data_IF_651181507447
#
_entry.id   IF_651181507447
#
_cell.length_a   1.000
_cell.length_b   1.000
_cell.length_c   1.000
_cell.angle_alpha   90.00
_cell.angle_beta   90.00
_cell.angle_gamma   90.00
#
_symmetry.space_group_name_H-M   'P 1'
#
loop_
_entity.id
_entity.type
_entity.pdbx_description
1 polymer ?
#
# COMPACT_ATOMS: atom_id res chain seq x y z
N UNK A 1 -19.38 -7.94 -16.56
CA UNK A 1 -19.50 -8.47 -15.57
C UNK A 1 -19.33 -7.23 -14.49
N UNK A 2 -19.82 -7.56 -12.95
CA UNK A 2 -19.59 -6.51 -12.20
C UNK A 2 -18.12 -6.26 -11.96
N UNK A 3 -17.99 -5.05 -11.48
CA UNK A 3 -16.72 -4.88 -11.11
C UNK A 3 -16.51 -5.34 -9.60
N UNK A 4 -15.45 -5.89 -9.13
CA UNK A 4 -15.09 -6.46 -7.89
C UNK A 4 -14.53 -4.69 -6.69
N UNK A 5 -15.04 -5.29 -5.66
CA UNK A 5 -14.93 -4.33 -4.69
C UNK A 5 -13.46 -4.58 -3.84
N UNK A 6 -12.20 -4.02 -4.32
CA UNK A 6 -10.68 -4.34 -4.09
C UNK A 6 -10.16 -3.33 -2.89
N UNK A 7 -9.60 -3.54 -2.55
CA UNK A 7 -8.14 -2.94 -1.23
C UNK A 7 -7.01 -2.93 -2.22
N UNK A 8 -6.42 -1.69 -2.47
CA UNK A 8 -5.34 -1.70 -3.40
C UNK A 8 -3.97 -1.61 -2.46
N UNK A 9 -4.13 -2.16 -1.11
CA UNK A 9 -3.22 -1.30 -0.11
C UNK A 9 -3.01 -2.39 0.82
N UNK A 10 -2.60 -3.71 0.87
CA UNK A 10 -2.32 -4.78 2.21
C UNK A 10 -0.75 -4.95 1.99
N UNK A 11 -0.21 -4.82 3.48
CA UNK A 11 1.00 -5.25 3.80
C UNK A 11 1.16 -6.72 4.43
N UNK A 12 2.04 -7.43 4.01
CA UNK A 12 2.31 -8.78 4.88
C UNK A 12 3.53 -8.72 5.83
N UNK A 13 3.47 -9.39 6.83
CA UNK A 13 4.60 -9.74 7.65
C UNK A 13 4.74 -11.07 7.76
N UNK A 14 6.03 -11.26 7.47
CA UNK A 14 6.40 -12.88 7.97
C UNK A 14 8.04 -12.93 8.18
N UNK A 15 8.23 -13.98 8.98
CA UNK A 15 9.58 -14.46 10.01
C UNK A 15 10.50 -15.49 9.26
N UNK A 16 9.84 -15.81 7.91
CA UNK A 16 10.50 -16.48 7.16
C UNK A 16 10.16 -18.31 7.52
N UNK A 17 10.00 -18.49 8.82
CA UNK A 17 9.64 -19.90 9.33
C UNK A 17 8.93 -20.89 8.01
N UNK A 18 8.23 -20.40 7.67
CA UNK A 18 7.09 -21.55 6.81
C UNK A 18 8.42 -21.58 5.63
N UNK A 19 9.39 -21.12 5.13
CA UNK A 19 10.25 -21.22 3.64
C UNK A 19 10.30 -20.05 2.82
N UNK A 20 9.19 -18.86 3.19
CA UNK A 20 8.69 -18.24 2.57
C UNK A 20 9.90 -16.99 2.33
N UNK A 21 11.25 -16.98 2.48
CA UNK A 21 12.22 -15.88 2.41
C UNK A 21 11.46 -14.66 2.90
N UNK A 22 10.43 -14.60 3.82
CA UNK A 22 10.68 -13.66 4.51
C UNK A 22 11.08 -13.55 5.97
N UNK A 23 11.56 -12.04 5.99
CA UNK A 23 12.00 -11.31 7.70
C UNK A 23 11.80 -10.42 7.69
N UNK A 24 11.39 -9.94 8.85
CA UNK A 24 11.36 -8.39 9.25
C UNK A 24 12.15 -8.41 11.16
N UNK A 25 12.94 -7.23 11.65
CA UNK A 25 13.55 -6.82 12.60
C UNK A 25 12.33 -5.80 13.26
N UNK A 26 13.00 -6.09 14.62
CA UNK A 26 12.02 -5.67 15.38
C UNK A 26 13.67 -4.99 16.58
N UNK A 27 14.05 -3.90 15.81
CA UNK A 27 15.79 -3.55 17.07
C UNK A 27 15.42 -2.90 18.46
N UNK A 28 13.91 -2.67 18.68
CA UNK A 28 13.94 -2.08 19.64
C UNK A 28 12.86 -2.52 20.70
N UNK A 29 12.66 -2.16 22.03
CA UNK A 29 11.96 -3.44 22.83
C UNK A 29 10.51 -2.54 22.67
N UNK A 30 10.10 -1.33 22.00
CA UNK A 30 9.65 -0.37 21.45
C UNK A 30 8.22 -0.79 20.82
N UNK A 31 9.47 -1.23 19.43
CA UNK A 31 8.98 -2.20 18.43
C UNK A 31 8.64 -3.31 18.02
N UNK A 32 9.21 -3.78 19.34
CA UNK A 32 8.37 -5.28 19.74
C UNK A 32 7.19 -4.90 20.67
N UNK A 33 6.96 -4.29 21.25
CA UNK A 33 5.66 -4.16 22.07
C UNK A 33 5.06 -3.44 21.14
N UNK A 34 4.84 -2.72 20.29
CA UNK A 34 4.23 -2.51 19.27
C UNK A 34 3.43 -3.41 17.64
N UNK A 35 4.73 -4.72 17.88
CA UNK A 35 3.92 -5.60 17.04
C UNK A 35 3.31 -6.93 17.11
N UNK A 36 3.08 -6.73 19.22
CA UNK A 36 2.62 -7.60 20.05
C UNK A 36 0.98 -6.99 20.15
N UNK A 37 1.27 -5.47 20.12
CA UNK A 37 -0.24 -4.84 19.91
C UNK A 37 -1.08 -4.88 18.69
N UNK A 38 0.19 -4.98 17.39
CA UNK A 38 -0.65 -5.07 16.28
C UNK A 38 -0.97 -6.64 15.82
N UNK A 39 -0.36 -7.58 16.09
CA UNK A 39 -0.86 -9.02 16.15
C UNK A 39 -2.03 -9.56 16.97
N UNK A 40 -1.82 -8.51 17.83
CA UNK A 40 -3.55 -8.77 19.37
C UNK A 40 -4.56 -8.13 18.20
N UNK A 41 -4.68 -7.09 17.93
CA UNK A 41 -5.24 -6.22 17.15
C UNK A 41 -5.88 -6.86 15.55
N UNK A 42 -5.41 -7.87 15.22
CA UNK A 42 -5.11 -8.55 13.95
C UNK A 42 -6.02 -9.93 14.50
N UNK A 43 -6.36 -9.89 15.88
CA UNK A 43 -7.30 -11.44 16.33
C UNK A 43 -6.49 -12.31 16.24
N UNK A 44 -4.71 -12.39 16.24
CA UNK A 44 -4.28 -13.52 15.56
C UNK A 44 -3.36 -13.94 16.74
N UNK A 45 -3.24 -15.18 17.92
CA UNK A 45 -2.78 -15.72 18.95
C UNK A 45 -1.13 -15.52 18.69
N UNK A 46 -0.58 -14.88 20.01
CA UNK A 46 0.60 -14.60 20.58
C UNK A 46 1.55 -15.24 20.09
N UNK A 47 0.67 -16.70 19.83
CA UNK A 47 2.55 -17.93 19.40
C UNK A 47 2.10 -18.17 17.84
N UNK A 48 1.65 -16.94 16.62
CA UNK A 48 2.46 -17.22 16.08
C UNK A 48 3.62 -16.13 15.78
N UNK A 49 4.07 -15.22 16.39
CA UNK A 49 5.52 -14.74 16.97
C UNK A 49 6.62 -15.91 17.16
N UNK A 50 6.12 -17.35 17.50
CA UNK A 50 7.23 -18.24 17.90
C UNK A 50 7.46 -19.21 16.26
N UNK A 51 6.49 -19.34 15.54
CA UNK A 51 6.35 -19.96 14.90
C UNK A 51 5.23 -19.97 13.68
N UNK A 52 5.97 -20.16 11.95
CA UNK A 52 4.91 -19.85 11.02
C UNK A 52 4.02 -18.92 10.66
N UNK A 53 4.88 -18.01 11.00
CA UNK A 53 4.00 -16.44 10.74
C UNK A 53 3.67 -15.94 9.79
N UNK A 54 4.31 -16.32 8.54
CA UNK A 54 4.15 -16.13 7.26
C UNK A 54 2.44 -16.53 7.45
N UNK A 55 2.42 -18.23 6.77
CA UNK A 55 1.42 -18.80 6.78
C UNK A 55 0.27 -18.22 7.03
N UNK A 56 -0.23 -18.38 8.59
CA UNK A 56 -0.70 -17.87 9.44
C UNK A 56 -1.43 -16.35 9.16
N UNK A 57 -0.57 -16.01 9.08
CA UNK A 57 -0.39 -14.34 8.95
C UNK A 57 -1.52 -13.57 7.26
N UNK A 58 -0.85 -15.03 6.72
CA UNK A 58 -1.75 -14.90 4.87
C UNK A 58 -3.03 -15.48 5.39
N UNK A 59 -3.33 -16.41 5.77
CA UNK A 59 -4.37 -17.34 6.02
C UNK A 59 -5.29 -16.38 6.84
N UNK A 60 -5.05 -14.93 8.09
CA UNK A 60 -5.87 -14.71 8.58
C UNK A 60 -6.08 -13.19 7.77
N UNK A 61 -5.26 -13.07 6.32
CA UNK A 61 -5.93 -11.68 5.66
C UNK A 61 -6.23 -12.28 4.74
N UNK A 62 -6.68 -13.45 4.43
CA UNK A 62 -7.76 -14.21 3.52
C UNK A 62 -8.76 -14.43 3.92
N UNK A 63 -8.93 -14.73 5.56
CA UNK A 63 -10.28 -15.02 6.40
C UNK A 63 -10.89 -13.37 6.48
N UNK A 64 -9.89 -12.45 6.89
CA UNK A 64 -10.74 -11.28 6.72
C UNK A 64 -11.04 -10.55 5.74
N UNK A 65 -10.60 -10.77 4.74
CA UNK A 65 -11.41 -10.63 3.13
C UNK A 65 -12.55 -11.64 2.97
N UNK A 66 -12.48 -12.62 3.26
CA UNK A 66 -13.70 -13.71 3.25
C UNK A 66 -15.28 -13.09 4.13
N UNK A 67 -14.52 -12.73 5.31
CA UNK A 67 -15.74 -12.18 6.30
C UNK A 67 -16.22 -10.45 6.32
N UNK A 68 -15.54 -10.00 4.99
CA UNK A 68 -15.91 -8.85 4.77
C UNK A 68 -16.78 -8.74 3.56
N UNK A 69 -17.17 -7.47 3.32
CA UNK A 69 -18.00 -6.64 1.73
C UNK A 69 -16.50 -6.82 0.73
N UNK A 70 -15.39 -6.88 0.85
CA UNK A 70 -14.49 -7.02 -0.06
C UNK A 70 -14.41 -8.39 -0.96
N UNK A 71 -13.77 -8.13 -2.17
CA UNK A 71 -14.21 -9.47 -3.07
C UNK A 71 -12.67 -10.25 -3.23
N UNK A 72 -11.70 -8.71 -2.99
CA UNK A 72 -10.09 -9.39 -3.17
C UNK A 72 -9.27 -8.38 -2.42
N UNK A 73 -8.06 -8.33 -2.36
CA UNK A 73 -6.85 -7.24 -1.89
C UNK A 73 -5.70 -7.48 -2.43
N UNK A 74 -5.08 -6.21 -2.97
CA UNK A 74 -3.84 -5.96 -3.47
C UNK A 74 -2.64 -6.49 -2.33
N UNK A 75 -1.75 -7.71 -2.57
CA UNK A 75 -0.97 -8.11 -1.51
C UNK A 75 0.22 -7.77 -2.15
N UNK A 76 0.81 -6.98 -1.01
CA UNK A 76 2.11 -6.07 -1.70
C UNK A 76 3.67 -6.60 -0.85
N UNK A 77 4.50 -6.88 -2.15
CA UNK A 77 5.89 -7.63 -1.70
C UNK A 77 6.49 -6.02 -0.89
N UNK A 78 7.89 -6.35 -0.72
CA UNK A 78 8.41 -5.20 -0.21
C UNK A 78 10.20 -5.84 -0.39
N UNK A 79 10.82 -5.22 -1.41
CA UNK A 79 12.15 -4.82 -1.67
C UNK A 79 12.98 -4.43 -0.78
N UNK A 80 14.61 -4.50 -0.93
CA UNK A 80 15.59 -3.77 -0.19
C UNK A 80 15.49 -2.32 -0.84
N UNK A 81 16.66 -1.63 0.13
CA UNK A 81 16.99 -0.40 0.01
C UNK A 81 18.32 -0.81 -0.67
N UNK A 82 18.38 0.20 -2.30
CA UNK A 82 19.43 -0.06 -2.45
C UNK A 82 20.85 1.16 -2.82
N UNK A 83 22.24 1.23 -2.43
CA UNK A 83 23.00 2.22 -2.80
C UNK A 83 22.55 2.59 -4.74
N UNK A 84 23.52 3.47 -4.96
CA UNK A 84 23.57 4.04 -6.71
C UNK A 84 24.64 3.20 -7.34
N UNK A 85 25.25 2.01 -6.64
CA UNK A 85 26.01 1.15 -7.55
C UNK A 85 24.92 -0.55 -7.69
N UNK A 86 23.64 0.00 -6.99
CA UNK A 86 22.85 -1.43 -6.75
C UNK A 86 23.56 -2.34 -5.94
N UNK A 87 24.12 -2.16 -5.12
CA UNK A 87 24.31 -2.49 -3.75
C UNK A 87 22.85 -2.90 -2.49
N UNK A 88 22.57 -3.61 -1.90
CA UNK A 88 21.71 -3.73 -0.64
C UNK A 88 22.18 -2.99 0.28
N UNK A 89 21.71 -1.65 0.70
CA UNK A 89 21.80 -0.93 1.84
C UNK A 89 21.16 -1.70 3.51
N UNK A 90 22.27 -1.26 4.37
CA UNK A 90 22.04 -1.85 5.76
C UNK A 90 20.58 -1.32 6.31
N UNK A 91 19.97 -1.87 7.50
CA UNK A 91 18.99 -1.63 8.02
C UNK A 91 17.89 -1.33 7.45
N UNK A 92 17.75 -2.62 6.22
CA UNK A 92 16.19 -2.45 6.18
C UNK A 92 14.73 -3.24 6.93
N UNK A 93 13.96 -3.20 7.18
CA UNK A 93 13.54 -3.36 8.08
C UNK A 93 12.37 -4.73 8.20
N UNK A 94 12.42 -5.22 6.78
CA UNK A 94 11.23 -6.35 6.57
C UNK A 94 11.41 -6.95 4.92
N UNK A 95 11.68 -7.72 4.55
CA UNK A 95 11.21 -7.87 3.11
C UNK A 95 10.37 -9.53 2.88
N UNK A 96 9.56 -9.16 1.94
CA UNK A 96 8.68 -10.00 1.24
C UNK A 96 9.10 -10.76 0.19
N UNK A 97 9.43 -11.42 -0.29
CA UNK A 97 9.92 -11.96 -1.63
C UNK A 97 8.94 -11.86 -2.66
N UNK A 98 8.71 -11.36 -3.88
CA UNK A 98 7.72 -11.49 -4.90
C UNK A 98 7.14 -12.86 -5.28
N UNK A 99 8.01 -14.05 -5.17
CA UNK A 99 7.69 -15.58 -5.06
C UNK A 99 7.02 -15.79 -4.13
N UNK A 100 6.58 -15.70 -3.04
CA UNK A 100 5.91 -15.48 -1.69
C UNK A 100 4.83 -14.69 -2.06
N UNK A 101 4.36 -13.75 -2.62
CA UNK A 101 3.50 -12.96 -2.80
C UNK A 101 2.37 -13.90 -4.18
N UNK A 102 3.47 -14.18 -4.93
CA UNK A 102 2.99 -14.75 -6.03
C UNK A 102 2.55 -16.27 -5.72
N UNK A 103 2.63 -16.82 -5.07
CA UNK A 103 2.37 -18.25 -4.60
C UNK A 103 1.19 -17.89 -3.54
N UNK A 104 1.26 -16.70 -3.28
CA UNK A 104 0.06 -16.77 -2.36
C UNK A 104 -1.69 -16.41 -3.37
N UNK A 105 -0.86 -15.56 -4.30
CA UNK A 105 -1.60 -15.33 -5.36
C UNK A 105 -2.71 -16.70 -5.98
N UNK A 106 -1.40 -18.01 -6.06
CA UNK A 106 -2.05 -18.95 -6.76
C UNK A 106 -3.23 -19.97 -5.89
N UNK A 107 -2.48 -19.75 -4.27
CA UNK A 107 -3.60 -20.54 -3.16
C UNK A 107 -4.72 -19.86 -2.86
N UNK A 108 -4.59 -18.89 -3.42
CA UNK A 108 -5.53 -17.86 -3.08
C UNK A 108 -6.25 -17.03 -4.11
N UNK A 109 -6.51 -17.47 -5.40
CA UNK A 109 -6.76 -16.42 -6.70
C UNK A 109 -7.94 -15.75 -6.80
N UNK A 110 -8.58 -16.29 -6.32
CA UNK A 110 -9.61 -15.09 -5.79
C UNK A 110 -9.68 -13.86 -4.89
N UNK A 111 -9.21 -13.84 -3.76
CA UNK A 111 -8.88 -12.99 -3.01
C UNK A 111 -7.87 -12.20 -2.97
N UNK A 112 -6.41 -12.69 -3.62
CA UNK A 112 -5.38 -12.41 -3.46
C UNK A 112 -5.19 -11.62 -4.92
N UNK A 113 -4.70 -10.40 -5.02
CA UNK A 113 -4.26 -9.96 -6.44
C UNK A 113 -2.35 -9.69 -6.15
N UNK A 114 -1.72 -10.40 -7.08
CA UNK A 114 0.28 -10.19 -6.38
C UNK A 114 0.77 -9.09 -6.75
N UNK A 115 1.08 -8.00 -5.63
CA UNK A 115 2.00 -7.25 -6.22
C UNK A 115 3.30 -6.87 -5.84
N UNK A 116 4.07 -6.67 -6.67
CA UNK A 116 5.40 -7.35 -6.73
C UNK A 116 6.32 -5.66 -6.25
N UNK A 117 7.75 -6.09 -5.90
CA UNK A 117 8.26 -5.51 -4.89
C UNK A 117 9.86 -5.11 -5.73
N UNK A 118 10.22 -4.04 -6.73
CA UNK A 118 11.44 -4.25 -7.37
C UNK A 118 11.67 -2.67 -7.68
N UNK A 119 13.42 -2.66 -6.65
CA UNK A 119 14.22 -1.68 -6.97
C UNK A 119 14.81 -1.57 -8.17
N UNK A 120 14.63 -0.04 -8.43
CA UNK A 120 15.49 -0.25 -10.02
C UNK A 120 16.60 -0.43 -10.14
N UNK A 121 17.26 -0.02 -9.32
CA UNK A 121 18.52 0.08 -9.12
C UNK A 121 18.93 -1.14 -8.84
N UNK A 122 18.58 -2.04 -8.27
CA UNK A 122 19.33 -3.57 -8.31
C UNK A 122 19.97 -4.49 -9.61
N UNK A 123 20.79 -5.50 -9.32
CA UNK A 123 21.38 -5.34 -10.58
C UNK A 123 20.75 -6.44 -11.72
N UNK A 124 19.84 -7.36 -10.98
CA UNK A 124 18.75 -8.10 -12.06
C UNK A 124 17.95 -7.14 -11.64
N UNK A 125 17.82 -5.93 -11.63
CA UNK A 125 16.14 -5.62 -11.84
C UNK A 125 15.05 -6.17 -12.72
N UNK A 126 15.81 -6.01 -14.35
CA UNK A 126 14.83 -6.18 -15.47
C UNK A 126 14.49 -7.88 -15.27
N UNK A 127 15.88 -8.53 -14.95
CA UNK A 127 15.18 -10.15 -15.16
C UNK A 127 14.26 -10.56 -13.83
N UNK A 128 14.12 -9.41 -12.55
CA UNK A 128 13.36 -9.90 -11.81
C UNK A 128 11.82 -8.88 -12.36
N UNK A 129 11.86 -8.22 -13.36
CA UNK A 129 10.83 -7.14 -13.68
C UNK A 129 10.22 -8.71 -14.82
N UNK A 130 10.64 -9.03 -15.61
CA UNK A 130 10.23 -10.13 -16.59
C UNK A 130 9.94 -11.14 -15.46
N UNK A 131 10.56 -11.83 -14.24
CA UNK A 131 9.86 -12.73 -13.80
C UNK A 131 8.53 -12.29 -13.05
N UNK A 132 8.23 -11.31 -12.53
CA UNK A 132 7.26 -11.03 -12.12
C UNK A 132 6.01 -10.67 -12.98
N UNK A 133 6.40 -10.28 -14.31
CA UNK A 133 5.53 -10.39 -15.69
C UNK A 133 4.95 -11.32 -16.25
N UNK A 134 5.43 -12.38 -16.20
CA UNK A 134 5.40 -14.27 -16.48
C UNK A 134 4.43 -14.16 -15.35
N UNK A 135 4.68 -14.12 -14.01
CA UNK A 135 4.04 -14.35 -12.93
C UNK A 135 2.66 -13.88 -12.96
N UNK A 136 2.50 -13.14 -13.66
CA UNK A 136 0.78 -12.11 -13.98
C UNK A 136 1.07 -11.43 -12.85
N UNK A 137 2.20 -11.08 -12.11
CA UNK A 137 1.95 -9.78 -11.59
C UNK A 137 1.72 -8.38 -11.94
N UNK A 138 -0.06 -7.76 -11.46
CA UNK A 138 -0.65 -6.85 -12.58
C UNK A 138 0.30 -5.42 -11.43
N UNK A 139 0.48 -5.05 -10.67
CA UNK A 139 0.80 -4.22 -9.80
C UNK A 139 2.50 -3.99 -9.42
N UNK A 140 3.15 -3.18 -9.17
CA UNK A 140 4.40 -2.59 -8.27
C UNK A 140 4.15 -2.01 -7.92
N UNK A 141 4.63 -2.17 -6.38
CA UNK A 141 4.60 -1.71 -4.47
C UNK A 141 6.01 -0.83 -4.84
N UNK A 142 6.10 0.52 -4.41
CA UNK A 142 7.62 0.61 -4.13
C UNK A 142 7.06 1.70 -3.27
N UNK A 143 8.14 2.59 -2.15
CA UNK A 143 8.40 3.38 -1.16
C UNK A 143 9.75 3.97 -1.31
N UNK A 144 9.41 5.07 -1.94
CA UNK A 144 10.55 5.33 -2.50
C UNK A 144 11.89 6.15 -1.40
N UNK A 145 11.13 6.76 -0.51
CA UNK A 145 11.73 7.16 0.53
C UNK A 145 12.28 6.68 1.40
N UNK A 146 11.87 5.21 1.75
CA UNK A 146 11.92 3.57 2.25
C UNK A 146 13.19 2.84 1.64
N UNK A 147 13.41 2.95 0.19
CA UNK A 147 14.12 2.42 -0.71
C UNK A 147 14.94 3.19 -1.15
N UNK A 148 15.30 4.24 -0.88
CA UNK A 148 16.45 5.07 -1.29
C UNK A 148 16.25 5.20 -3.19
N UNK A 149 14.53 5.13 -3.43
CA UNK A 149 15.05 5.47 -5.04
C UNK A 149 14.16 7.12 -5.10
N UNK A 150 15.20 7.58 -6.44
CA UNK A 150 14.85 8.46 -6.78
C UNK A 150 14.72 8.23 -8.35
N UNK A 151 13.40 8.43 -8.61
CA UNK A 151 12.49 7.97 -9.93
C UNK A 151 12.87 8.95 -10.70
N UNK A 152 13.36 10.37 -10.63
CA UNK A 152 13.97 11.07 -11.56
C UNK A 152 15.42 10.82 -12.09
N UNK A 153 16.21 9.78 -11.46
CA UNK A 153 17.53 8.85 -12.39
C UNK A 153 16.82 8.29 -13.59
N UNK A 154 17.54 8.95 -14.64
CA UNK A 154 17.58 8.64 -15.82
C UNK A 154 17.73 7.10 -16.59
N UNK A 155 19.00 6.88 -15.50
CA UNK A 155 19.23 5.52 -15.54
C UNK A 155 17.27 4.56 -15.41
N UNK A 156 16.64 4.67 -14.61
CA UNK A 156 16.05 3.80 -14.40
C UNK A 156 14.82 4.48 -15.72
N UNK A 157 14.89 5.32 -16.52
CA UNK A 157 13.66 5.01 -17.86
C UNK A 157 13.71 4.01 -18.73
N UNK A 158 15.01 2.88 -18.70
CA UNK A 158 14.44 1.68 -19.35
C UNK A 158 13.55 0.54 -18.69
N UNK A 159 13.65 1.01 -17.28
CA UNK A 159 13.14 0.27 -16.39
C UNK A 159 11.42 0.78 -16.56
N UNK A 160 11.17 2.01 -16.07
CA UNK A 160 10.10 2.84 -16.12
C UNK A 160 9.16 2.47 -17.59
N UNK A 161 9.90 2.51 -18.89
CA UNK A 161 9.04 2.01 -19.83
C UNK A 161 8.71 0.70 -20.29
N UNK A 162 9.66 -0.26 -19.60
CA UNK A 162 8.83 -1.92 -19.51
C UNK A 162 8.02 -1.93 -18.93
N UNK A 163 7.98 -1.19 -17.62
CA UNK A 163 6.78 -1.32 -16.46
C UNK A 163 5.46 -0.98 -17.56
N UNK A 164 5.40 0.50 -18.10
CA UNK A 164 4.42 0.71 -18.52
C UNK A 164 4.25 -0.19 -20.07
N UNK A 165 5.04 -0.98 -20.78
CA UNK A 165 4.61 -1.69 -21.81
C UNK A 165 4.21 -3.05 -21.29
N UNK A 166 4.02 -3.39 -20.09
CA UNK A 166 3.77 -4.46 -19.37
C UNK A 166 2.20 -3.91 -19.30
N UNK A 167 1.97 -3.34 -19.11
CA UNK A 167 0.63 -2.20 -18.03
C UNK A 167 0.49 -2.29 -16.92
N UNK A 168 1.51 -2.43 -16.19
CA UNK A 168 1.83 -2.71 -14.79
C UNK A 168 0.99 -1.77 -14.36
N UNK A 169 0.38 -1.45 -13.23
CA UNK A 169 -0.04 -0.30 -12.22
C UNK A 169 0.97 -0.23 -10.76
N UNK A 170 1.47 1.23 -11.10
CA UNK A 170 2.97 1.30 -9.50
C UNK A 170 2.02 2.07 -8.77
N UNK A 171 1.69 1.35 -7.69
CA UNK A 171 1.70 1.78 -6.00
C UNK A 171 2.62 2.03 -5.72
N UNK A 172 2.83 3.73 -5.49
CA UNK A 172 4.15 4.18 -5.22
C UNK A 172 3.69 5.05 -3.08
N UNK A 173 4.60 4.94 -2.87
CA UNK A 173 4.29 5.75 -1.85
C UNK A 173 4.45 7.05 -1.63
N UNK A 174 3.45 8.16 -1.44
CA UNK A 174 4.04 9.75 -1.38
C UNK A 174 3.50 10.11 0.08
N UNK A 175 4.08 11.58 0.33
CA UNK A 175 4.04 11.97 1.66
C UNK A 175 4.80 11.05 3.06
N UNK A 176 4.51 11.31 4.06
CA UNK A 176 5.26 11.50 5.27
C UNK A 176 5.03 9.63 5.44
N UNK A 177 6.14 9.27 6.12
CA UNK A 177 6.43 8.19 6.21
C UNK A 177 7.52 8.02 8.37
N UNK A 178 7.00 7.29 9.11
CA UNK A 178 7.29 6.89 10.11
C UNK A 178 6.56 5.96 11.37
N UNK A 179 6.79 4.28 10.55
CA UNK A 179 7.32 3.11 10.54
C UNK A 179 8.34 2.68 10.19
N UNK A 180 8.69 3.01 8.69
CA UNK A 180 9.56 2.32 8.27
C UNK A 180 11.09 3.39 7.80
N UNK A 181 12.23 2.78 8.29
CA UNK A 181 13.27 3.60 8.30
C UNK A 181 13.26 4.39 6.94
N UNK A 182 13.21 5.62 7.18
CA UNK A 182 12.93 6.69 5.80
C UNK A 182 14.60 7.06 5.35
N UNK A 183 15.19 6.88 4.01
CA UNK A 183 16.78 7.08 3.94
C UNK A 183 16.59 8.74 3.29
N UNK A 184 15.12 9.62 2.27
CA UNK A 184 15.40 10.50 1.83
C UNK A 184 13.42 10.83 2.17
N UNK A 185 13.01 11.46 2.73
CA UNK A 185 11.63 12.18 2.71
C UNK A 185 11.44 13.14 1.62
N UNK A 186 12.48 13.64 0.77
CA UNK A 186 12.29 14.17 -0.25
C UNK A 186 11.46 13.57 -1.78
N UNK A 187 11.69 11.83 -1.60
CA UNK A 187 11.06 11.05 -2.47
C UNK A 187 9.70 11.20 -2.27
N UNK A 188 9.14 11.11 -1.45
CA UNK A 188 7.71 10.82 -1.00
C UNK A 188 7.03 12.43 -1.69
N UNK A 189 7.76 13.26 -2.46
CA UNK A 189 7.30 13.88 -2.92
C UNK A 189 6.11 13.66 -4.24
N UNK A 190 4.82 13.80 -4.35
CA UNK A 190 4.53 13.36 -5.56
C UNK A 190 4.67 14.26 -6.65
N UNK A 191 5.66 15.18 -7.28
CA UNK A 191 6.11 15.58 -8.26
C UNK A 191 7.51 14.69 -8.84
N UNK A 192 8.25 13.81 -7.66
CA UNK A 192 9.04 12.82 -8.57
C UNK A 192 8.37 12.26 -8.87
N UNK A 193 6.92 11.60 -8.98
CA UNK A 193 6.28 10.87 -10.03
C UNK A 193 5.96 11.26 -11.21
N UNK A 194 6.61 12.52 -11.66
CA UNK A 194 6.41 12.97 -12.81
C UNK A 194 7.33 12.25 -14.30
N UNK A 195 8.78 11.55 -14.15
CA UNK A 195 9.33 10.94 -14.48
C UNK A 195 8.74 9.58 -14.92
N UNK A 196 8.06 8.93 -14.41
CA UNK A 196 7.65 7.25 -14.40
C UNK A 196 6.12 7.86 -14.89
N UNK A 197 5.40 8.71 -14.67
CA UNK A 197 3.92 9.15 -15.50
C UNK A 197 4.53 9.51 -17.08
N UNK A 198 5.33 10.16 -17.43
CA UNK A 198 5.90 10.61 -18.42
C UNK A 198 6.19 9.69 -19.23
N UNK A 199 6.60 8.28 -18.92
CA UNK A 199 6.80 6.87 -19.47
C UNK A 199 5.39 6.02 -19.58
N UNK A 200 4.53 6.52 -19.34
CA UNK A 200 3.35 6.01 -20.17
C UNK A 200 2.55 5.04 -18.60
N UNK A 201 3.21 5.06 -17.42
CA UNK A 201 2.93 4.00 -16.27
C UNK A 201 2.17 4.10 -15.45
N UNK A 202 0.74 3.41 -15.14
CA UNK A 202 -0.24 3.92 -14.97
C UNK A 202 0.37 4.38 -13.13
N UNK A 203 -0.11 5.30 -12.69
CA UNK A 203 0.24 5.37 -11.00
C UNK A 203 -0.72 5.70 -10.21
N UNK A 204 -0.74 4.92 -8.55
CA UNK A 204 -1.54 5.15 -7.38
C UNK A 204 -0.20 6.09 -6.66
N UNK A 205 -0.62 7.25 -6.07
CA UNK A 205 0.18 7.48 -5.34
C UNK A 205 -0.59 7.87 -4.11
N UNK A 206 0.01 6.96 -3.24
CA UNK A 206 -0.32 6.07 -2.22
C UNK A 206 -1.02 7.34 -0.47
N UNK A 207 -1.84 7.22 0.05
CA UNK A 207 -2.33 7.83 1.03
C UNK A 207 -2.54 9.52 1.01
N UNK A 208 -2.53 9.63 -0.22
CA UNK A 208 -3.16 10.88 -1.11
C UNK A 208 -1.68 11.96 -0.94
N UNK A 209 -0.40 11.36 -0.95
CA UNK A 209 0.54 12.54 -0.45
C UNK A 209 0.68 13.30 0.64
N UNK A 210 -0.21 12.94 1.95
CA UNK A 210 -0.63 13.50 3.03
C UNK A 210 0.60 13.27 3.94
N UNK A 211 0.86 14.46 5.20
CA UNK A 211 2.17 14.39 5.77
C UNK A 211 1.43 12.49 6.87
N UNK A 212 2.51 12.06 7.50
CA UNK A 212 1.89 11.06 8.82
C UNK A 212 2.35 11.99 10.11
N UNK A 213 3.65 12.03 10.28
CA UNK A 213 3.95 13.20 11.57
C UNK A 213 3.31 14.49 11.58
N UNK A 214 3.53 15.11 12.23
CA UNK A 214 2.86 16.63 12.88
C UNK A 214 4.29 17.86 11.87
N UNK A 215 4.95 17.22 11.55
CA UNK A 215 5.79 18.04 10.92
C UNK A 215 6.61 17.85 9.40
N UNK A 216 5.52 16.23 9.34
CA UNK A 216 6.35 16.07 7.54
C UNK A 216 5.53 16.88 6.57
N UNK A 217 6.03 17.31 5.53
CA UNK A 217 5.75 17.57 4.54
C UNK A 217 4.33 17.15 4.11
N UNK A 218 2.62 18.47 4.00
CA UNK A 218 1.65 17.71 2.91
C UNK A 218 1.69 18.35 1.76
N UNK A 219 1.82 17.20 0.76
CA UNK A 219 1.60 16.88 -0.49
C UNK A 219 0.44 17.05 -1.30
N UNK A 220 -0.27 16.87 -0.40
CA UNK A 220 -1.68 16.34 -0.91
C UNK A 220 -2.39 17.17 -1.83
N UNK A 221 -1.82 18.60 -2.14
CA UNK A 221 -2.64 20.07 -3.02
C UNK A 221 -1.75 19.90 -4.43
N UNK A 222 -0.68 19.27 -3.89
CA UNK A 222 -0.16 19.16 -5.48
C UNK A 222 -0.56 17.81 -6.17
N UNK A 223 -0.27 16.76 -5.33
CA UNK A 223 -1.07 15.81 -6.00
C UNK A 223 -2.32 16.41 -6.63
N UNK A 224 -2.98 16.60 -5.87
CA UNK A 224 -4.62 16.97 -6.98
C UNK A 224 -4.43 17.95 -8.30
N UNK A 225 -3.34 18.93 -7.85
CA UNK A 225 -2.84 19.82 -9.02
C UNK A 225 -2.44 18.96 -10.19
N UNK A 226 -1.81 17.79 -10.08
CA UNK A 226 -1.11 17.13 -10.83
C UNK A 226 -2.16 16.26 -12.04
N UNK A 227 -3.74 15.72 -11.31
CA UNK A 227 -4.07 15.23 -12.13
C UNK A 227 -4.54 15.47 -13.31
N UNK A 228 -4.91 17.01 -13.42
CA UNK A 228 -5.05 17.53 -14.65
C UNK A 228 -3.87 17.76 -15.64
N UNK A 229 -2.56 16.98 -15.32
CA UNK A 229 -1.76 16.78 -16.35
C UNK A 229 -1.54 15.52 -16.57
N UNK A 230 -1.96 14.79 -15.75
CA UNK A 230 -1.47 12.78 -15.67
C UNK A 230 -2.95 12.55 -15.41
N UNK A 231 -3.53 11.90 -16.36
CA UNK A 231 -5.11 11.52 -16.45
C UNK A 231 -5.07 9.95 -16.18
N UNK A 232 -3.66 9.48 -16.24
CA UNK A 232 -3.57 7.82 -15.64
C UNK A 232 -2.58 7.89 -14.31
N UNK A 233 -2.97 9.43 -13.32
CA UNK A 233 -2.53 9.53 -11.89
C UNK A 233 -3.54 9.16 -11.26
N UNK A 234 -3.67 8.85 -10.09
CA UNK A 234 -4.77 8.30 -9.42
C UNK A 234 -4.14 8.33 -8.00
N UNK A 235 -5.08 8.30 -6.66
CA UNK A 235 -4.19 8.19 -5.18
C UNK A 235 -5.26 7.21 -4.64
N UNK A 236 -4.50 6.35 -3.87
CA UNK A 236 -5.47 5.58 -2.97
C UNK A 236 -5.91 6.55 -1.85
N UNK A 237 -6.73 6.02 -0.42
CA UNK A 237 -7.51 6.47 0.82
C UNK A 237 -6.87 5.45 2.05
N UNK A 238 -5.76 4.72 1.74
CA UNK A 238 -4.84 4.32 2.70
C UNK A 238 -4.44 4.77 4.12
N UNK A 239 -5.03 4.07 5.16
CA UNK A 239 -4.87 4.92 6.64
C UNK A 239 -5.09 5.89 6.83
N UNK A 240 -6.35 6.70 5.99
CA UNK A 240 -6.50 7.69 6.12
C UNK A 240 -7.68 7.91 7.42
N UNK A 241 -8.35 6.62 7.95
CA UNK A 241 -8.29 6.28 9.04
C UNK A 241 -8.19 6.57 10.58
N UNK A 242 -6.58 6.57 10.09
CA UNK A 242 -5.78 7.36 11.49
C UNK A 242 -5.86 8.24 11.85
N UNK A 243 -5.69 9.10 13.16
CA UNK A 243 -5.60 9.91 14.25
C UNK A 243 -4.75 10.62 13.57
N UNK A 244 -3.25 9.95 12.92
CA UNK A 244 -2.33 11.13 12.38
C UNK A 244 -2.60 11.83 10.86
N UNK A 245 -3.03 10.87 9.98
CA UNK A 245 -3.44 11.38 8.34
C UNK A 245 -4.79 11.40 8.44
N UNK A 246 -5.91 11.64 9.17
CA UNK A 246 -7.65 11.68 8.79
C UNK A 246 -7.45 13.37 8.77
N UNK A 247 -6.27 14.45 8.75
CA UNK A 247 -6.34 15.90 8.68
C UNK A 247 -6.30 15.86 6.95
N UNK A 248 -5.55 14.70 6.10
CA UNK A 248 -5.77 14.68 4.61
C UNK A 248 -7.05 14.29 4.06
N UNK A 249 -8.37 13.78 4.39
CA UNK A 249 -9.71 13.20 4.05
C UNK A 249 -10.23 15.05 3.84
N UNK A 250 -9.89 15.91 4.02
CA UNK A 250 -10.54 16.96 3.79
C UNK A 250 -10.57 17.70 2.62
N UNK A 251 -9.42 16.99 1.50
CA UNK A 251 -9.11 17.66 -0.08
C UNK A 251 -9.91 16.55 -0.87
N UNK A 252 -10.40 14.91 -0.06
CA UNK A 252 -10.56 14.32 -0.99
C UNK A 252 -12.15 13.90 -1.83
N UNK A 253 -13.02 14.98 -1.05
CA UNK A 253 -14.25 14.56 -1.49
C UNK A 253 -14.68 15.65 -2.64
N UNK A 254 -14.18 16.13 -3.03
CA UNK A 254 -14.57 16.75 -4.33
C UNK A 254 -14.59 15.68 -5.57
N UNK A 255 -16.03 15.41 -6.02
CA UNK A 255 -16.14 15.32 -7.23
C UNK A 255 -14.69 14.66 -8.47
N UNK A 256 -14.14 15.61 -8.42
CA UNK A 256 -13.20 15.61 -9.32
C UNK A 256 -11.81 14.77 -8.95
N UNK A 257 -11.92 15.00 -7.59
CA UNK A 257 -10.57 14.31 -6.83
C UNK A 257 -11.30 12.83 -6.69
N UNK A 258 -12.61 12.53 -5.78
CA UNK A 258 -13.35 11.42 -5.68
C UNK A 258 -13.07 10.31 -6.97
N UNK A 259 -12.62 11.13 -8.31
CA UNK A 259 -12.97 10.30 -9.79
C UNK A 259 -11.36 9.68 -9.67
N UNK A 260 -10.75 10.18 -9.09
CA UNK A 260 -8.89 9.38 -9.05
C UNK A 260 -8.61 8.85 -7.47
N UNK A 261 -9.83 8.82 -6.65
CA UNK A 261 -9.26 8.24 -5.56
C UNK A 261 -9.60 6.56 -5.69
N UNK A 262 -8.69 5.87 -4.84
CA UNK A 262 -8.83 4.34 -5.46
C UNK A 262 -9.18 4.05 -3.62
N UNK A 263 -10.05 2.69 -3.27
CA UNK A 263 -9.84 2.07 -2.00
C UNK A 263 -8.74 1.55 -1.11
N UNK A 264 -7.73 2.06 -0.50
CA UNK A 264 -6.92 0.67 0.11
C UNK A 264 -6.89 1.42 1.83
N UNK A 265 -6.63 -0.01 2.25
CA UNK A 265 -6.75 -0.14 3.71
C UNK A 265 -5.29 0.22 4.91
N UNK A 266 -4.46 0.05 4.01
CA UNK A 266 -2.93 0.05 4.49
C UNK A 266 -2.72 -1.04 5.35
N UNK A 267 -3.50 -2.28 5.59
CA UNK A 267 -3.50 -3.03 6.65
C UNK A 267 -2.00 -4.10 6.76
N UNK A 268 -1.44 -3.91 7.70
CA UNK A 268 -2.00 -3.81 9.25
C UNK A 268 -2.71 -2.19 10.23
N UNK A 269 -2.12 -1.60 9.38
CA UNK A 269 -2.01 -0.65 10.06
C UNK A 269 -3.75 -0.49 10.99
N UNK A 270 -3.62 0.08 12.25
CA UNK A 270 -4.65 -0.16 12.99
C UNK A 270 -5.74 1.34 12.39
N UNK A 271 -7.07 0.58 12.41
CA UNK A 271 -8.53 1.64 12.33
C UNK A 271 -9.02 1.95 13.28
N UNK A 272 -9.48 3.35 12.99
CA UNK A 272 -10.03 4.00 14.28
C UNK A 272 -10.84 5.41 13.54
N UNK A 273 -12.54 4.97 13.66
CA UNK A 273 -12.91 5.82 13.28
C UNK A 273 -12.85 7.51 14.29
N UNK A 274 -11.53 7.28 15.03
CA UNK A 274 -11.31 8.44 15.74
C UNK A 274 -11.42 10.14 15.27
N UNK A 275 -9.98 9.41 14.68
CA UNK A 275 -9.30 10.76 13.36
C UNK A 275 -9.85 11.04 12.48
N UNK A 276 -10.99 10.55 12.03
CA UNK A 276 -12.07 11.04 11.11
C UNK A 276 -13.19 11.69 11.77
N UNK A 277 -13.61 11.52 12.50
CA UNK A 277 -14.97 12.01 13.86
C UNK A 277 -13.92 13.65 14.65
N UNK A 278 -12.55 13.01 14.88
CA UNK A 278 -11.96 14.54 14.70
C UNK A 278 -11.89 16.06 14.18
N UNK A 279 -11.47 15.48 12.88
CA UNK A 279 -11.64 16.24 11.47
C UNK A 279 -13.24 16.55 10.89
N UNK A 280 -14.10 16.20 11.44
CA UNK A 280 -15.69 16.30 11.10
C UNK A 280 -15.88 15.53 9.91
N UNK A 281 -15.49 14.36 9.68
CA UNK A 281 -15.84 13.47 8.48
C UNK A 281 -16.81 12.58 8.95
N UNK A 282 -16.74 12.20 10.47
CA UNK A 282 -17.86 11.24 10.69
C UNK A 282 -18.55 11.81 11.76
N UNK A 283 -19.78 11.33 11.92
CA UNK A 283 -20.72 12.10 13.30
C UNK A 283 -20.47 10.71 14.00
N UNK A 284 -20.60 11.08 15.66
CA UNK A 284 -20.33 10.35 16.58
C UNK A 284 -21.28 9.48 16.91
N UNK A 285 -22.63 9.48 16.41
CA UNK A 285 -23.32 8.35 16.28
C UNK A 285 -22.52 7.36 15.10
N UNK A 286 -22.62 7.10 14.10
CA UNK A 286 -21.29 6.33 13.21
C UNK A 286 -20.08 6.03 13.93
N UNK A 287 -19.34 7.03 14.38
CA UNK A 287 -18.37 6.22 14.71
C UNK A 287 -18.43 5.15 16.19
N UNK A 288 -19.62 5.71 16.96
CA UNK A 288 -19.81 4.38 18.31
C UNK A 288 -20.07 3.36 17.44
N UNK A 289 -21.38 3.45 16.51
CA UNK A 289 -21.76 2.29 15.62
C UNK A 289 -20.71 1.27 15.36
N UNK A 290 -19.96 1.59 14.23
CA UNK A 290 -18.48 1.39 13.84
C UNK A 290 -17.21 0.95 14.89
N UNK A 291 -17.23 1.12 15.98
CA UNK A 291 -16.42 0.80 16.69
C UNK A 291 -16.20 -0.45 17.11
N UNK A 292 -17.43 -1.35 17.20
CA UNK A 292 -17.75 -2.82 17.35
C UNK A 292 -17.09 -3.53 16.48
N UNK A 293 -17.09 -3.51 14.97
CA UNK A 293 -16.68 -4.08 13.86
C UNK A 293 -15.13 -4.80 14.75
N UNK A 294 -14.95 -6.09 14.67
CA UNK A 294 -13.64 -6.53 14.68
C UNK A 294 -12.54 -6.86 13.36
N UNK A 295 -13.58 -7.19 12.30
CA UNK A 295 -13.00 -7.07 11.35
C UNK A 295 -12.01 -6.18 10.13
N UNK A 296 -10.90 -5.70 10.74
CA UNK A 296 -10.15 -4.61 10.29
C UNK A 296 -10.48 -4.00 9.00
N UNK A 297 -10.22 -4.58 7.63
CA UNK A 297 -11.13 -4.27 6.52
C UNK A 297 -12.21 -3.93 6.31
N UNK A 298 -13.22 -5.26 7.00
CA UNK A 298 -14.54 -4.76 7.04
C UNK A 298 -14.87 -2.95 8.09
N UNK A 299 -14.52 -2.90 8.66
CA UNK A 299 -14.44 -1.66 9.91
C UNK A 299 -13.90 -0.18 8.71
N UNK A 300 -12.70 -0.19 8.06
CA UNK A 300 -12.22 1.05 6.96
C UNK A 300 -12.63 0.82 5.67
N UNK A 301 -13.34 -0.19 5.45
CA UNK A 301 -14.57 -0.03 4.54
C UNK A 301 -15.59 0.68 4.99
N UNK A 302 -16.29 -0.05 6.12
CA UNK A 302 -17.56 0.96 6.36
C UNK A 302 -17.39 2.32 7.09
N UNK A 303 -16.08 2.57 7.40
CA UNK A 303 -15.67 3.95 7.88
C UNK A 303 -15.73 4.57 6.97
N UNK A 304 -15.33 4.55 5.63
CA UNK A 304 -15.31 5.34 4.46
C UNK A 304 -16.58 5.39 3.46
N UNK A 305 -17.44 4.40 3.49
CA UNK A 305 -18.32 4.50 3.12
C UNK A 305 -19.42 5.45 3.86
N UNK A 306 -19.33 5.43 5.08
CA UNK A 306 -20.40 6.41 5.91
C UNK A 306 -19.54 7.68 6.09
N UNK A 307 -18.15 8.01 5.87
CA UNK A 307 -17.48 9.69 5.51
C UNK A 307 -18.17 9.80 4.38
N UNK A 308 -18.82 9.22 3.10
CA UNK A 308 -18.97 9.62 1.96
C UNK A 308 -18.66 9.12 1.20
N UNK A 309 -17.41 8.45 0.71
CA UNK A 309 -16.84 7.93 -0.49
C UNK A 309 -17.49 7.65 -1.32
N UNK A 310 -17.47 8.17 -2.75
CA UNK A 310 -18.44 7.75 -4.00
C UNK A 310 -17.96 6.02 -4.00
N UNK A 311 -19.36 5.58 -4.68
CA UNK A 311 -19.26 3.98 -4.78
C UNK A 311 -17.92 3.25 -5.53
N UNK A 312 -17.98 4.31 -6.90
CA UNK A 312 -16.51 3.89 -7.78
C UNK A 312 -15.11 4.21 -7.21
N UNK A 313 -15.09 4.21 -6.15
CA UNK A 313 -13.97 4.44 -5.39
C UNK A 313 -13.43 2.96 -4.67
N UNK A 314 -14.32 2.34 -4.16
CA UNK A 314 -13.71 0.70 -3.77
C UNK A 314 -14.15 -0.41 -5.22
N UNK A 315 -14.40 0.25 -6.14
CA UNK A 315 -14.21 -0.49 -7.65
C UNK A 315 -13.53 -0.50 -8.24
N UNK A 316 -12.88 1.23 -8.35
CA UNK A 316 -11.77 1.47 -9.90
C UNK A 316 -10.80 0.79 -9.55
N UNK A 317 -10.33 0.09 -8.61
CA UNK A 317 -8.81 -0.84 -8.55
C UNK A 317 -9.39 -1.79 -9.52
N UNK A 318 -10.09 -2.74 -9.60
CA UNK A 318 -10.44 -3.52 -10.51
C UNK A 318 -10.81 -2.97 -11.89
N UNK A 319 -11.30 -2.27 -12.10
CA UNK A 319 -11.83 -1.11 -13.09
C UNK A 319 -10.09 -0.94 -13.91
N UNK A 320 -9.45 -0.26 -13.49
CA UNK A 320 -7.94 -0.71 -13.68
C UNK A 320 -7.30 -1.54 -14.41
N UNK A 321 -7.01 -2.88 -13.30
CA UNK A 321 -6.85 -4.02 -13.25
C UNK A 321 -7.39 -4.84 -14.91
N UNK A 322 -8.92 -4.48 -15.33
CA UNK A 322 -8.96 -4.75 -16.33
C UNK A 322 -8.96 -3.69 -17.77
N UNK A 323 -7.84 -3.23 -17.77
CA UNK A 323 -7.69 -2.16 -18.82
C UNK A 323 -6.36 -2.64 -19.14
N UNK A 324 -5.42 -3.37 -18.98
CA UNK A 324 -3.99 -3.81 -19.04
C UNK A 324 -4.20 -4.85 -19.58
#
# INVERSE_FOLDING_TARGET
>A
MSLRTIDCHVHLVGDGSSGSGCWFELPTLWKRFLAKQMIKGLGLPMSVLESEMDERYAENLVMQIELSDLDAAVVLAQDLAYDREGRPLDGAQFYIPNEWVAALAKKYPEQVIPACSIHPGRSDAMDELERCIDAGMPVMKLLPNCLNIDYDDDRYLPFWQRVADAGMILLSHTGGEMTVKVYDPSFGDPKKLATVLDCGVTVIAAHAAGRSGLFDPDWTEDLIAMFGRYPHLYTDNSALCTPNRARTLKHLFSEDVQSRVIHGSDYPVPVSGFGPWMVGKLGWSQYRALSQEKNILQHDLMLKREMGFDAGVFTRMDALLQRG
#
